data_IF_678084077608
#
_entry.id   IF_678084077608
#
_cell.length_a   1.000
_cell.length_b   1.000
_cell.length_c   1.000
_cell.angle_alpha   90.00
_cell.angle_beta   90.00
_cell.angle_gamma   90.00
#
_symmetry.space_group_name_H-M   'P 1'
#
loop_
_entity.id
_entity.type
_entity.pdbx_description
1 polymer ?
#
# COMPACT_ATOMS: atom_id res chain seq x y z
N UNK A 1 -11.56 -12.56 -9.41
CA UNK A 1 -10.95 -11.77 -10.99
C UNK A 1 -11.12 -10.38 -10.08
N UNK A 2 -12.13 -9.44 -9.96
CA UNK A 2 -12.38 -7.89 -9.70
C UNK A 2 -11.66 -8.07 -8.51
N UNK A 3 -11.59 -8.85 -6.91
CA UNK A 3 -11.18 -8.16 -6.59
C UNK A 3 -9.77 -8.34 -6.18
N UNK A 4 -8.89 -9.05 -6.82
CA UNK A 4 -7.43 -8.95 -6.86
C UNK A 4 -6.81 -7.91 -8.07
N UNK A 5 -7.34 -7.47 -9.07
CA UNK A 5 -7.62 -6.59 -9.96
C UNK A 5 -7.46 -5.14 -9.55
N UNK A 6 -8.67 -4.47 -8.65
CA UNK A 6 -8.91 -3.57 -8.26
C UNK A 6 -8.04 -3.67 -7.44
N UNK A 7 -7.73 -4.35 -6.11
CA UNK A 7 -6.73 -4.35 -4.68
C UNK A 7 -5.18 -3.77 -5.68
N UNK A 8 -4.80 -5.01 -6.51
CA UNK A 8 -3.84 -4.69 -6.94
C UNK A 8 -3.76 -2.98 -7.96
N UNK A 9 -4.68 -2.40 -8.52
CA UNK A 9 -4.30 -1.02 -9.41
C UNK A 9 -4.68 0.14 -7.80
N UNK A 10 -5.18 -0.16 -7.21
CA UNK A 10 -5.55 0.75 -5.94
C UNK A 10 -3.79 0.92 -5.07
N UNK A 11 -3.54 -0.16 -4.53
CA UNK A 11 -2.23 0.10 -3.96
C UNK A 11 -1.05 0.56 -5.01
N UNK A 12 -0.92 -0.15 -6.02
CA UNK A 12 0.22 0.29 -7.24
C UNK A 12 -0.04 2.30 -7.39
N UNK A 13 -0.86 2.27 -7.30
CA UNK A 13 -0.93 3.23 -7.57
C UNK A 13 -0.67 4.73 -6.36
N UNK A 14 -1.61 4.15 -4.94
CA UNK A 14 -1.40 5.00 -3.54
C UNK A 14 0.14 4.89 -3.52
N UNK A 15 0.83 3.99 -3.92
CA UNK A 15 2.05 3.63 -3.61
C UNK A 15 3.57 4.69 -4.80
N UNK A 16 3.02 4.74 -5.70
CA UNK A 16 3.78 6.01 -6.38
C UNK A 16 4.38 7.27 -5.46
N UNK A 17 5.38 7.22 -5.41
CA UNK A 17 5.74 8.88 -4.70
C UNK A 17 5.45 8.58 -3.78
N UNK A 18 5.26 7.48 -2.96
CA UNK A 18 5.34 7.45 -0.98
C UNK A 18 6.54 7.03 -0.63
N UNK A 19 6.45 7.35 0.64
CA UNK A 19 7.61 7.19 1.67
C UNK A 19 8.37 5.61 1.14
N UNK A 20 7.41 4.92 1.62
CA UNK A 20 8.05 3.36 0.83
C UNK A 20 8.81 2.90 -0.22
N UNK A 21 8.28 3.86 -1.14
CA UNK A 21 8.88 3.96 -2.47
C UNK A 21 10.82 4.59 -2.73
N UNK A 22 10.53 6.08 -1.63
CA UNK A 22 11.88 6.95 -1.18
C UNK A 22 12.28 5.85 -0.41
N UNK A 23 12.32 5.07 0.62
CA UNK A 23 12.66 3.98 1.36
C UNK A 23 13.56 2.31 0.65
N UNK A 24 12.81 2.46 -0.86
CA UNK A 24 13.21 1.52 -1.20
C UNK A 24 14.84 1.90 -1.85
N UNK A 25 14.45 3.17 -2.32
CA UNK A 25 15.44 4.20 -3.16
C UNK A 25 16.96 4.06 -2.36
N UNK A 26 16.06 4.42 -0.95
CA UNK A 26 17.35 4.68 0.11
C UNK A 26 18.39 3.17 0.17
N UNK A 27 17.50 2.15 0.25
CA UNK A 27 18.08 1.27 0.63
C UNK A 27 18.86 0.57 -0.32
N UNK A 28 18.14 0.71 -2.06
CA UNK A 28 18.92 -0.02 -3.14
C UNK A 28 20.44 0.88 -3.15
N UNK A 29 20.28 2.10 -3.30
CA UNK A 29 21.39 3.30 -3.53
C UNK A 29 22.44 2.76 -2.14
N UNK A 30 22.37 2.38 -1.04
CA UNK A 30 22.93 2.27 0.34
C UNK A 30 23.73 0.72 0.51
N UNK A 31 22.49 -0.48 -0.09
CA UNK A 31 23.31 -1.77 -0.22
C UNK A 31 23.69 -2.46 -1.32
N UNK A 32 23.12 -2.10 -2.44
CA UNK A 32 23.50 -2.43 -4.18
C UNK A 32 23.23 -3.80 -4.11
N UNK A 33 22.37 -4.41 -3.29
CA UNK A 33 21.59 -5.98 -2.87
C UNK A 33 20.47 -5.70 -3.22
N UNK A 34 20.06 -5.51 -4.63
CA UNK A 34 19.01 -5.73 -5.09
C UNK A 34 17.31 -6.97 -4.30
N UNK A 35 18.26 -8.31 -4.80
CA UNK A 35 17.19 -9.31 -4.22
C UNK A 35 17.11 -9.17 -2.96
N UNK A 36 17.64 -9.45 -2.02
CA UNK A 36 17.71 -9.77 -0.37
C UNK A 36 17.02 -8.51 -0.46
N UNK A 37 16.92 -7.35 -0.57
CA UNK A 37 15.74 -5.97 -0.36
C UNK A 37 14.44 -6.17 -0.90
N UNK A 38 14.41 -6.37 -2.50
CA UNK A 38 12.98 -6.89 -3.10
C UNK A 38 12.34 -7.85 -2.09
N UNK A 39 12.76 -9.07 -1.61
CA UNK A 39 12.56 -10.12 -1.16
C UNK A 39 12.10 -9.75 0.68
N UNK A 40 12.92 -8.69 0.95
CA UNK A 40 12.31 -7.99 2.17
C UNK A 40 10.92 -7.13 2.43
N UNK A 41 11.20 -6.63 1.02
CA UNK A 41 9.45 -5.31 0.98
C UNK A 41 8.73 -6.58 0.69
N UNK A 42 8.64 -7.64 0.07
CA UNK A 42 7.77 -9.01 -0.02
C UNK A 42 6.97 -9.51 0.83
N UNK A 43 8.48 -9.43 2.07
CA UNK A 43 7.49 -10.65 3.62
C UNK A 43 7.53 -9.36 3.80
N UNK A 44 7.83 -8.23 4.12
CA UNK A 44 7.15 -6.85 4.85
C UNK A 44 5.46 -6.85 4.57
N UNK A 45 5.54 -6.63 3.66
CA UNK A 45 4.13 -6.18 3.06
C UNK A 45 2.98 -7.69 2.75
N UNK A 46 3.50 -8.67 2.58
CA UNK A 46 2.24 -9.98 3.34
C UNK A 46 1.91 -9.83 4.11
N UNK A 47 3.17 -9.51 4.88
CA UNK A 47 2.94 -9.58 6.42
C UNK A 47 2.10 -8.72 7.26
N UNK A 48 2.08 -7.18 6.33
CA UNK A 48 1.22 -6.29 7.12
C UNK A 48 -0.21 -6.09 6.37
N UNK A 49 -0.45 -6.72 5.29
CA UNK A 49 -1.26 -6.68 4.30
C UNK A 49 -2.32 -7.89 4.43
N UNK A 50 -1.79 -9.28 5.23
CA UNK A 50 -2.56 -9.93 5.76
C UNK A 50 -2.93 -10.11 6.79
N UNK A 51 -2.43 -9.51 8.21
CA UNK A 51 -2.81 -8.58 9.06
C UNK A 51 -3.83 -7.77 8.67
N UNK A 52 -4.05 -7.13 8.30
CA UNK A 52 -4.93 -5.99 7.97
C UNK A 52 -5.72 -6.44 6.74
N UNK A 53 -5.74 -7.04 6.00
CA UNK A 53 -7.03 -7.71 5.50
C UNK A 53 -7.55 -8.88 6.04
N UNK A 54 -6.80 -9.41 7.17
CA UNK A 54 -7.93 -10.32 8.04
C UNK A 54 -8.73 -9.37 9.05
N UNK A 55 -7.90 -8.05 9.47
CA UNK A 55 -8.50 -7.32 10.31
C UNK A 55 -10.25 -6.73 9.51
N UNK A 56 -9.86 -6.42 7.91
CA UNK A 56 -10.82 -6.42 7.39
C UNK A 56 -12.00 -6.79 6.96
N UNK A 57 -11.97 -8.64 6.88
CA UNK A 57 -12.21 -9.81 6.70
C UNK A 57 -13.20 -9.58 8.27
N UNK A 58 -12.75 -9.80 9.15
CA UNK A 58 -13.18 -9.92 10.43
C UNK A 58 -14.47 -8.30 10.72
N UNK A 59 -13.46 -7.45 11.04
CA UNK A 59 -14.71 -6.10 10.48
C UNK A 59 -16.25 -6.39 10.15
N UNK A 60 -15.85 -6.86 8.58
CA UNK A 60 -17.27 -6.91 7.89
C UNK A 60 -18.21 -8.31 8.26
N UNK A 61 -17.87 -9.03 9.21
CA UNK A 61 -18.66 -9.85 10.05
C UNK A 61 -19.17 -9.60 11.68
N UNK A 62 -18.83 -8.68 12.16
CA UNK A 62 -18.61 -7.93 12.98
C UNK A 62 -20.58 -6.49 13.02
N UNK A 63 -20.34 -6.32 11.73
CA UNK A 63 -20.96 -4.92 11.05
C UNK A 63 -22.23 -5.30 10.20
N UNK A 64 -23.57 -4.81 10.64
CA UNK A 64 -24.57 -5.27 9.29
C UNK A 64 -23.88 -4.43 7.95
N UNK A 65 -24.41 -5.16 6.96
CA UNK A 65 -23.71 -4.76 5.30
C UNK A 65 -24.38 -2.99 5.05
N UNK A 66 -25.63 -2.38 5.90
CA UNK A 66 -25.98 -1.29 5.44
C UNK A 66 -25.34 -0.47 6.69
N UNK A 67 -24.54 -0.39 7.92
CA UNK A 67 -23.74 0.15 8.41
C UNK A 67 -22.12 0.30 7.64
N UNK A 68 -21.96 -1.07 7.67
CA UNK A 68 -20.92 -1.05 6.52
C UNK A 68 -20.17 -0.18 5.76
N UNK A 69 -21.55 -0.05 4.49
CA UNK A 69 -21.65 0.83 3.19
C UNK A 69 -21.03 2.10 3.67
N UNK A 70 -21.98 2.83 4.67
CA UNK A 70 -21.16 3.72 5.02
C UNK A 70 -19.80 4.32 5.71
N UNK A 71 -19.32 2.99 6.49
CA UNK A 71 -18.12 3.06 6.91
C UNK A 71 -17.14 3.09 5.69
N UNK A 72 -17.21 2.18 4.58
CA UNK A 72 -16.23 2.02 3.68
C UNK A 72 -16.45 3.59 2.66
N UNK A 73 -17.49 4.12 2.43
CA UNK A 73 -17.67 5.48 1.60
C UNK A 73 -16.98 6.18 2.42
N UNK A 74 -17.31 6.80 3.83
CA UNK A 74 -16.47 7.60 4.92
C UNK A 74 -15.14 7.52 4.45
N UNK A 75 -14.41 6.34 4.67
CA UNK A 75 -12.83 5.63 4.60
C UNK A 75 -12.59 5.60 3.37
N UNK A 76 -13.50 5.67 1.95
CA UNK A 76 -12.64 6.18 0.76
C UNK A 76 -12.56 7.20 0.78
N UNK A 77 -13.86 8.03 0.90
CA UNK A 77 -13.80 9.49 0.82
C UNK A 77 -12.56 10.12 1.74
N UNK A 78 -11.90 9.91 2.73
CA UNK A 78 -10.86 9.72 4.03
C UNK A 78 -9.86 9.58 3.10
N UNK A 79 -9.26 8.48 2.49
CA UNK A 79 -8.50 8.25 1.70
C UNK A 79 -8.24 9.16 0.59
N UNK A 80 -9.35 9.79 -0.30
CA UNK A 80 -8.85 10.48 -1.51
C UNK A 80 -8.65 11.33 -0.96
N UNK A 81 -9.10 12.18 -0.16
CA UNK A 81 -8.65 13.64 0.48
C UNK A 81 -7.10 13.17 1.11
N UNK A 82 -6.73 11.89 1.96
CA UNK A 82 -5.65 11.95 2.18
C UNK A 82 -4.36 11.56 0.77
N UNK A 83 -5.07 11.27 -0.31
CA UNK A 83 -3.80 10.77 -1.29
C UNK A 83 -3.64 12.14 -1.80
N UNK A 84 -4.41 13.51 -1.32
CA UNK A 84 -3.79 14.81 -2.34
C UNK A 84 -2.61 15.35 -1.37
N UNK A 85 -2.43 14.75 -0.07
CA UNK A 85 -1.32 15.11 0.51
C UNK A 85 -0.20 14.54 0.71
N UNK A 86 1.08 15.33 -0.12
CA UNK A 86 2.46 14.49 0.11
C UNK A 86 2.94 14.23 1.23
N UNK A 87 3.76 12.91 0.90
CA UNK A 87 4.10 12.21 2.31
C UNK A 87 5.45 12.86 2.38
N UNK A 88 6.22 13.07 3.32
CA UNK A 88 7.51 13.28 3.13
C UNK A 88 8.44 12.02 4.23
N UNK A 89 9.76 12.23 3.91
CA UNK A 89 10.30 11.15 4.76
C UNK A 89 10.35 11.72 5.95
N UNK A 90 10.62 11.14 7.04
CA UNK A 90 11.10 11.64 8.01
C UNK A 90 12.93 11.34 7.86
N UNK A 91 13.72 12.86 8.34
CA UNK A 91 14.91 12.52 7.91
C UNK A 91 15.69 12.03 9.17
N UNK A 92 15.14 10.66 9.88
CA UNK A 92 15.97 9.82 10.45
C UNK A 92 17.01 8.70 9.65
N UNK A 93 17.91 9.84 8.58
CA UNK A 93 18.37 9.03 7.72
C UNK A 93 20.00 8.22 8.17
N UNK A 94 20.09 8.70 9.36
CA UNK A 94 21.90 8.42 10.02
C UNK A 94 21.59 6.88 11.24
N UNK A 95 20.37 6.15 10.96
CA UNK A 95 20.12 5.18 11.85
C UNK A 95 21.47 4.00 10.90
N UNK A 96 22.50 3.62 11.92
CA UNK A 96 23.36 2.80 11.73
C UNK A 96 22.86 1.45 11.08
N UNK A 97 23.62 0.66 10.00
CA UNK A 97 23.13 -0.71 9.62
C UNK A 97 23.23 -1.70 10.94
N UNK A 98 21.82 -1.71 10.85
CA UNK A 98 21.44 -2.91 11.85
C UNK A 98 22.39 -4.05 11.17
N UNK A 99 22.50 -5.23 12.15
CA UNK A 99 23.70 -5.71 12.43
C UNK A 99 22.95 -7.43 11.76
N UNK A 100 22.20 -7.17 11.27
CA UNK A 100 20.99 -8.37 11.03
C UNK A 100 20.85 -8.93 9.50
N UNK A 101 21.72 -7.93 8.78
CA UNK A 101 21.69 -7.90 7.03
C UNK A 101 20.70 -7.21 6.72
N UNK A 102 21.11 -7.44 4.93
CA UNK A 102 20.15 -6.37 4.69
C UNK A 102 18.83 -6.87 4.16
N UNK A 103 18.19 -8.30 4.25
CA UNK A 103 17.60 -8.91 3.82
C UNK A 103 16.21 -8.54 5.37
N UNK A 104 17.16 -8.71 6.31
CA UNK A 104 15.95 -8.53 7.77
C UNK A 104 15.92 -7.14 8.20
N UNK A 105 16.77 -6.16 7.49
CA UNK A 105 16.66 -4.79 7.63
C UNK A 105 15.62 -4.05 6.93
N UNK A 106 15.53 -4.71 5.56
CA UNK A 106 14.21 -4.68 4.30
C UNK A 106 12.80 -4.74 5.04
N UNK A 107 13.00 -6.11 5.64
CA UNK A 107 11.88 -6.66 6.52
C UNK A 107 11.19 -5.89 7.73
N UNK A 108 12.40 -5.11 8.37
CA UNK A 108 11.85 -4.84 9.62
C UNK A 108 11.75 -2.91 9.34
N UNK A 109 12.59 -2.21 8.30
CA UNK A 109 11.84 -1.26 7.99
C UNK A 109 10.64 -0.81 7.17
N UNK A 110 10.50 -1.84 5.73
CA UNK A 110 9.22 -1.73 5.38
C UNK A 110 8.48 -2.17 6.56
N UNK A 111 7.84 -3.32 7.11
CA UNK A 111 7.14 -3.46 8.07
C UNK A 111 6.76 -2.49 9.18
N UNK A 112 7.58 -1.33 9.20
CA UNK A 112 7.57 -0.82 10.69
C UNK A 112 6.74 0.85 9.54
N UNK A 113 7.74 0.98 8.20
CA UNK A 113 7.11 2.08 7.39
C UNK A 113 5.60 2.14 6.97
N UNK A 114 5.27 0.83 6.55
CA UNK A 114 3.65 0.73 6.35
C UNK A 114 2.83 0.64 7.40
N UNK A 115 3.38 0.55 9.01
CA UNK A 115 2.07 0.35 9.71
C UNK A 115 1.37 2.11 9.89
N UNK A 116 0.22 1.96 10.20
CA UNK A 116 -0.81 2.96 9.64
C UNK A 116 -0.81 3.55 8.54
N UNK A 117 -0.10 3.46 7.46
CA UNK A 117 0.27 4.28 6.27
C UNK A 117 -1.26 3.74 5.34
N UNK A 118 -1.16 4.56 4.32
CA UNK A 118 -2.62 4.50 3.41
C UNK A 118 -2.47 2.91 2.83
N UNK A 119 -2.04 2.53 2.12
CA UNK A 119 -2.00 1.32 1.77
C UNK A 119 -2.50 0.10 2.62
N UNK A 120 -2.05 -0.20 3.92
CA UNK A 120 -2.17 -0.50 4.78
C UNK A 120 -4.20 -0.36 5.49
N UNK A 121 -4.30 0.72 5.47
CA UNK A 121 -5.99 1.54 5.89
C UNK A 121 -6.51 0.75 4.47
N UNK A 122 -6.23 0.97 3.36
CA UNK A 122 -6.96 0.32 2.20
C UNK A 122 -7.14 -0.95 2.12
N UNK A 123 -6.22 -1.71 2.32
CA UNK A 123 -6.07 -3.28 2.41
C UNK A 123 -7.53 -3.60 3.61
N UNK A 124 -7.63 -3.21 4.46
CA UNK A 124 -8.64 -3.28 5.50
C UNK A 124 -9.68 -2.83 4.77
N UNK A 125 -10.21 -1.93 4.25
CA UNK A 125 -11.37 -1.44 3.46
C UNK A 125 -12.21 -2.29 2.35
N UNK A 126 -10.74 -2.65 1.82
CA UNK A 126 -11.11 -3.59 0.35
C UNK A 126 -11.39 -5.56 0.51
N UNK A 127 -10.47 -5.29 2.01
CA UNK A 127 -10.73 -6.56 2.69
C UNK A 127 -12.41 -6.96 3.40
N UNK A 128 -12.72 -5.71 3.66
CA UNK A 128 -14.19 -5.36 4.14
C UNK A 128 -15.09 -5.50 3.18
N UNK A 129 -15.05 -4.70 2.04
CA UNK A 129 -15.93 -4.62 0.86
C UNK A 129 -16.28 -6.00 0.35
N UNK A 130 -14.80 -6.47 -0.33
CA UNK A 130 -15.35 -8.03 -1.01
C UNK A 130 -14.89 -9.11 -0.19
N UNK A 131 -15.55 -9.74 -0.41
CA UNK A 131 -15.64 -11.67 0.28
C UNK A 131 -14.53 -12.06 0.20
N UNK A 132 -13.17 -11.83 -0.14
CA UNK A 132 -12.27 -12.46 -0.89
C UNK A 132 -10.96 -12.42 -0.47
N UNK A 133 -10.49 -12.42 0.94
CA UNK A 133 -9.42 -12.47 1.85
C UNK A 133 -8.21 -12.75 0.65
N UNK A 134 -8.34 -13.63 0.05
CA UNK A 134 -6.96 -14.13 -0.18
C UNK A 134 -6.81 -13.45 -1.64
N UNK A 135 -7.42 -12.83 -2.45
CA UNK A 135 -7.81 -12.29 -3.69
C UNK A 135 -7.34 -10.47 -3.27
N UNK A 136 -7.67 -9.84 -2.37
CA UNK A 136 -6.96 -8.97 -1.99
C UNK A 136 -5.71 -8.77 -1.32
N UNK A 137 -5.55 -9.90 -0.43
CA UNK A 137 -4.14 -9.50 -0.04
C UNK A 137 -2.85 -9.73 -0.98
N UNK A 138 -2.92 -10.60 -1.80
CA UNK A 138 -2.41 -11.01 -2.71
C UNK A 138 -1.80 -9.79 -3.99
N UNK A 139 -3.39 -9.14 -4.41
CA UNK A 139 -3.65 -8.20 -4.79
C UNK A 139 -2.51 -6.83 -4.60
N UNK A 140 -3.45 -6.34 -3.58
CA UNK A 140 -2.43 -5.72 -2.60
C UNK A 140 -0.96 -5.79 -2.61
N UNK A 141 -0.69 -7.04 -2.61
CA UNK A 141 1.17 -6.91 -2.60
C UNK A 141 1.56 -6.97 -3.56
N UNK A 142 0.71 -7.59 -4.83
CA UNK A 142 1.02 -7.27 -6.31
C UNK A 142 1.36 -5.97 -6.35
N UNK A 143 0.50 -4.97 -5.93
CA UNK A 143 0.65 -4.10 -6.04
C UNK A 143 1.85 -3.16 -5.66
N UNK A 144 1.82 -3.47 -4.23
CA UNK A 144 3.12 -2.79 -3.35
C UNK A 144 4.34 -3.09 -4.72
N UNK A 145 4.45 -4.44 -4.98
CA UNK A 145 5.52 -5.10 -5.61
C UNK A 145 5.80 -4.18 -7.26
N UNK A 146 4.55 -3.90 -7.61
CA UNK A 146 4.81 -3.15 -8.87
C UNK A 146 5.25 -1.58 -8.91
N UNK A 147 5.22 -0.92 -7.59
CA UNK A 147 5.53 0.05 -7.43
C UNK A 147 6.82 0.24 -6.73
N UNK A 148 7.52 -0.35 -6.41
CA UNK A 148 8.13 -0.96 -5.25
C UNK A 148 9.75 -1.59 -5.80
N UNK A 149 9.21 -2.93 -6.51
CA UNK A 149 10.83 -3.51 -7.03
C UNK A 149 10.98 -2.58 -8.04
N UNK A 150 10.56 -2.45 -9.40
CA UNK A 150 11.48 -1.75 -10.03
C UNK A 150 12.37 -0.06 -9.31
N UNK A 151 11.98 0.00 -8.30
CA UNK A 151 12.85 1.61 -7.80
C UNK A 151 14.38 1.15 -7.20
N UNK A 152 14.02 -0.24 -6.76
CA UNK A 152 15.20 -1.16 -6.14
C UNK A 152 16.10 -1.41 -7.48
N UNK A 153 15.81 -1.79 -8.62
CA UNK A 153 16.62 -2.41 -9.62
C UNK A 153 17.44 -0.97 -10.13
N UNK A 154 16.14 0.30 -10.96
CA UNK A 154 16.45 1.12 -11.54
C UNK A 154 16.53 2.86 -11.05
N UNK A 155 16.77 2.32 -9.63
CA UNK A 155 16.56 3.73 -8.76
C UNK A 155 15.76 4.94 -9.35
N UNK A 156 16.20 6.10 -9.26
CA UNK A 156 15.67 7.64 -9.42
C UNK A 156 15.65 7.62 -10.80
N UNK A 157 15.79 6.71 -12.09
CA UNK A 157 15.33 6.91 -13.24
C UNK A 157 13.56 6.40 -13.42
N UNK A 158 13.04 5.49 -12.49
CA UNK A 158 12.05 5.01 -12.23
C UNK A 158 10.86 5.89 -11.81
N UNK A 159 11.60 6.52 -10.56
CA UNK A 159 10.17 8.44 -9.84
C UNK A 159 10.50 9.26 -10.65
N UNK A 160 11.52 9.81 -11.35
CA UNK A 160 11.72 10.66 -12.36
C UNK A 160 10.86 11.06 -13.74
N UNK A 161 10.20 9.33 -13.97
CA UNK A 161 9.22 9.34 -15.24
C UNK A 161 8.21 9.38 -14.69
N UNK A 162 7.63 9.48 -13.39
CA UNK A 162 6.31 9.61 -13.12
C UNK A 162 6.08 10.52 -12.77
N UNK A 163 4.65 11.55 -13.66
CA UNK A 163 4.08 12.60 -12.93
C UNK A 163 3.02 12.74 -11.46
N UNK A 164 4.08 12.80 -10.46
CA UNK A 164 3.49 12.37 -9.25
C UNK A 164 1.97 12.97 -8.96
N UNK A 165 2.16 14.56 -8.88
CA UNK A 165 0.62 14.87 -9.24
C UNK A 165 0.03 14.33 -10.05
N UNK A 166 -0.12 14.08 -11.10
CA UNK A 166 -1.21 13.16 -11.80
C UNK A 166 -1.22 12.26 -11.43
N UNK A 167 -0.42 11.25 -10.63
CA UNK A 167 -0.22 9.47 -9.89
C UNK A 167 -1.60 10.12 -8.59
N UNK A 168 -1.35 10.91 -7.84
CA UNK A 168 -2.43 11.35 -6.66
C UNK A 168 -3.26 11.88 -6.76
N UNK A 169 -3.52 12.33 -7.85
CA UNK A 169 -4.92 12.98 -8.14
C UNK A 169 -5.86 12.00 -9.04
N UNK A 170 -5.18 10.64 -9.66
CA UNK A 170 -5.87 9.87 -10.52
C UNK A 170 -6.76 8.99 -9.03
N UNK A 171 -5.44 8.48 -8.42
CA UNK A 171 -5.65 7.31 -7.39
C UNK A 171 -6.72 8.16 -6.11
N UNK A 172 -7.02 9.36 -6.18
CA UNK A 172 -8.00 10.42 -5.03
C UNK A 172 -9.31 10.09 -5.90
N UNK A 173 -9.20 10.16 -7.23
CA UNK A 173 -10.47 9.89 -8.18
C UNK A 173 -10.98 8.26 -7.79
N UNK A 174 -9.71 7.60 -8.12
CA UNK A 174 -10.53 6.26 -7.47
C UNK A 174 -10.91 5.98 -6.24
N UNK A 175 -10.70 6.56 -5.32
CA UNK A 175 -11.20 6.48 -4.37
C UNK A 175 -12.40 7.36 -3.69
N UNK A 176 -12.62 8.65 -4.54
CA UNK A 176 -13.99 9.18 -4.68
C UNK A 176 -14.83 8.47 -5.21
N UNK A 177 -15.04 7.76 -6.74
CA UNK A 177 -15.53 6.45 -7.18
C UNK A 177 -15.89 5.31 -6.28
N UNK A 178 -14.92 4.94 -5.58
CA UNK A 178 -15.17 3.49 -4.65
C UNK A 178 -16.27 4.00 -3.34
N UNK A 179 -15.92 5.24 -2.84
CA UNK A 179 -16.41 5.47 -2.09
C UNK A 179 -18.47 6.20 -2.67
N UNK A 180 -18.45 6.43 -3.76
CA UNK A 180 -19.84 6.37 -4.15
C UNK A 180 -20.10 4.96 -4.41
N UNK A 181 -19.49 4.15 -5.34
CA UNK A 181 -19.77 2.81 -5.37
C UNK A 181 -19.83 1.95 -4.33
N UNK A 182 -19.40 2.49 -3.04
CA UNK A 182 -19.79 1.54 -1.54
C UNK A 182 -21.32 1.89 -1.05
N UNK A 183 -21.71 3.05 -1.49
CA UNK A 183 -23.28 3.47 -1.18
C UNK A 183 -24.00 2.79 -1.96
N UNK A 184 -23.94 2.53 -3.56
CA UNK A 184 -24.66 2.40 -4.63
C UNK A 184 -24.81 0.88 -4.90
N UNK A 185 -23.20 0.24 -4.26
CA UNK A 185 -23.41 -1.12 -5.01
C UNK A 185 -23.70 -2.05 -3.73
N UNK A 186 -24.80 -3.38 -3.70
CA UNK A 186 -25.44 -3.44 -2.57
C UNK A 186 -24.04 -4.91 -2.18
N UNK A 187 -23.71 -5.41 -1.35
CA UNK A 187 -23.17 -5.95 -1.13
C UNK A 187 -23.28 -7.38 -0.99
#
# INVERSE_FOLDING_TARGET
MEAFLVSTGIVALAEIGDKTQLLALLLAARFKKPWPIVFGILVATVANHALSGALGAWVSTQISAGVLRWILAASFLAMAVWMLVPDKLDDDSDAKPPRWGVFATAVLMFFLAEMGDKTQIATVMLAARFDAYLAVVTGTTFGMMLANAPVVWFGERVTRLLPLVVVHRVSALIFAVLAVLAIWSPF
#
